data_IF_119157732700
#
_entry.id   IF_119157732700
#
_cell.length_a   1.000
_cell.length_b   1.000
_cell.length_c   1.000
_cell.angle_alpha   90.00
_cell.angle_beta   90.00
_cell.angle_gamma   90.00
#
_symmetry.space_group_name_H-M   'P 1'
#
loop_
_entity.id
_entity.type
_entity.pdbx_description
1 polymer ?
#
# COMPACT_ATOMS: atom_id res chain seq x y z
N UNK A 1 -10.09 -29.83 -11.90
CA UNK A 1 -9.90 -28.61 -11.40
C UNK A 1 -7.90 -28.38 -11.32
N UNK A 2 -7.55 -28.97 -10.79
CA UNK A 2 -5.83 -28.60 -10.77
C UNK A 2 -5.43 -28.33 -11.90
N UNK A 3 -5.54 -29.21 -12.98
CA UNK A 3 -5.16 -28.88 -14.06
C UNK A 3 -5.35 -27.85 -15.24
N UNK A 4 -6.80 -27.45 -14.29
CA UNK A 4 -7.46 -25.85 -15.24
C UNK A 4 -6.22 -24.85 -14.44
N UNK A 5 -6.27 -25.02 -13.06
CA UNK A 5 -5.45 -23.77 -12.36
C UNK A 5 -4.00 -23.95 -12.65
N UNK A 6 -3.63 -25.13 -12.92
CA UNK A 6 -1.71 -25.17 -13.57
C UNK A 6 -1.88 -24.42 -15.35
N UNK A 7 -2.45 -24.69 -16.00
CA UNK A 7 -2.64 -23.96 -17.23
C UNK A 7 -2.92 -22.61 -17.33
N UNK A 8 -3.49 -21.92 -16.43
CA UNK A 8 -3.40 -20.70 -16.36
C UNK A 8 -1.97 -20.14 -16.33
N UNK A 9 -1.13 -21.22 -14.95
CA UNK A 9 0.20 -20.73 -14.91
C UNK A 9 0.88 -20.98 -15.76
N UNK A 10 0.91 -21.97 -16.76
CA UNK A 10 1.36 -22.35 -17.62
C UNK A 10 2.13 -21.97 -19.11
N UNK A 11 0.64 -21.21 -19.39
CA UNK A 11 0.40 -20.35 -20.87
C UNK A 11 -0.01 -18.93 -20.41
N UNK A 12 1.02 -17.69 -20.82
CA UNK A 12 0.63 -16.44 -20.81
C UNK A 12 0.22 -16.37 -21.74
N UNK A 13 -0.95 -15.64 -22.06
CA UNK A 13 -1.27 -15.17 -23.59
C UNK A 13 -0.63 -13.44 -23.59
N UNK A 14 -0.37 -13.11 -24.92
CA UNK A 14 0.06 -11.49 -25.28
C UNK A 14 -0.54 -10.68 -24.27
N UNK A 15 -2.35 -11.20 -24.60
CA UNK A 15 -2.77 -9.80 -23.65
C UNK A 15 -2.47 -9.52 -22.03
N UNK A 16 -1.74 -10.72 -21.37
CA UNK A 16 -1.39 -10.37 -20.35
C UNK A 16 0.23 -9.89 -20.63
N UNK A 17 0.47 -10.24 -20.96
CA UNK A 17 1.94 -9.28 -21.22
C UNK A 17 1.82 -7.49 -21.57
N UNK A 18 0.82 -7.38 -22.40
CA UNK A 18 0.50 -6.58 -22.60
C UNK A 18 -0.31 -5.37 -21.70
N UNK A 19 -0.94 -5.56 -20.64
CA UNK A 19 -1.51 -5.41 -19.77
C UNK A 19 -0.49 -5.18 -18.51
N UNK A 20 -0.19 -6.02 -18.46
CA UNK A 20 1.49 -5.88 -17.44
C UNK A 20 2.58 -4.95 -17.59
N UNK A 21 2.73 -4.80 -18.79
CA UNK A 21 3.66 -3.68 -19.55
C UNK A 21 3.13 -2.37 -19.46
N UNK A 22 1.72 -2.29 -19.80
CA UNK A 22 1.53 -1.05 -19.66
C UNK A 22 1.38 -0.57 -17.62
N UNK A 23 0.36 -1.07 -16.99
CA UNK A 23 0.58 -1.10 -15.71
C UNK A 23 1.38 -0.65 -14.74
N UNK A 24 2.85 -1.64 -15.28
CA UNK A 24 4.51 -1.21 -14.97
C UNK A 24 4.74 0.22 -15.45
N UNK A 25 4.52 0.68 -16.45
CA UNK A 25 5.03 1.89 -17.12
C UNK A 25 4.30 2.76 -16.36
N UNK A 26 2.87 2.95 -16.27
CA UNK A 26 1.91 3.46 -15.30
C UNK A 26 3.02 3.97 -13.83
N UNK A 27 3.31 2.76 -13.36
CA UNK A 27 3.88 3.17 -12.29
C UNK A 27 5.13 3.78 -12.27
N UNK A 28 5.68 3.51 -13.05
CA UNK A 28 7.32 3.87 -13.52
C UNK A 28 6.88 5.59 -13.70
N UNK A 29 5.81 6.02 -14.63
CA UNK A 29 5.56 7.47 -15.05
C UNK A 29 4.89 7.98 -13.27
N UNK A 30 4.31 7.07 -12.62
CA UNK A 30 3.96 7.32 -11.29
C UNK A 30 5.05 8.12 -10.41
N UNK A 31 5.95 6.77 -9.95
CA UNK A 31 7.17 6.65 -9.03
C UNK A 31 8.11 7.73 -9.73
N UNK A 32 8.72 7.56 -11.22
CA UNK A 32 9.51 8.14 -11.32
C UNK A 32 9.60 9.59 -11.47
N UNK A 33 8.55 10.04 -12.37
CA UNK A 33 8.10 11.34 -13.20
C UNK A 33 7.63 11.94 -12.05
N UNK A 34 5.98 11.60 -11.85
CA UNK A 34 5.42 12.76 -10.89
C UNK A 34 5.71 12.62 -9.43
N UNK A 35 6.11 11.55 -8.64
CA UNK A 35 6.86 11.55 -7.39
C UNK A 35 8.18 12.26 -7.54
N UNK A 36 9.16 11.27 -8.31
CA UNK A 36 10.27 12.15 -8.53
C UNK A 36 10.69 13.47 -8.92
N UNK A 37 9.61 14.32 -9.25
CA UNK A 37 9.32 15.40 -9.60
C UNK A 37 8.55 16.41 -8.29
N UNK A 38 7.90 15.63 -7.68
CA UNK A 38 7.15 16.33 -6.11
C UNK A 38 8.70 16.31 -5.17
N UNK A 39 9.55 15.50 -5.43
CA UNK A 39 11.11 15.45 -4.61
C UNK A 39 11.36 16.52 -5.10
N UNK A 40 11.62 17.36 -5.89
CA UNK A 40 12.68 17.54 -6.54
C UNK A 40 12.13 19.14 -6.38
N UNK A 41 10.42 19.11 -6.86
CA UNK A 41 9.95 20.87 -5.91
C UNK A 41 9.14 20.84 -4.97
N UNK A 42 9.30 20.11 -4.25
CA UNK A 42 8.71 20.45 -3.10
C UNK A 42 7.29 19.70 -3.15
N UNK A 43 6.35 19.92 -1.52
CA UNK A 43 4.82 19.43 -1.37
C UNK A 43 3.72 20.54 -2.22
N UNK A 44 4.38 21.96 -2.73
CA UNK A 44 3.69 22.93 -3.55
C UNK A 44 2.99 22.08 -4.32
N UNK A 45 3.62 21.24 -5.30
CA UNK A 45 2.88 20.73 -6.49
C UNK A 45 1.61 20.30 -6.18
N UNK A 46 1.93 19.34 -5.38
CA UNK A 46 0.44 18.53 -5.18
C UNK A 46 -0.45 19.69 -4.49
N UNK A 47 -0.45 20.91 -4.92
CA UNK A 47 -1.64 21.88 -4.63
C UNK A 47 -2.33 21.82 -3.19
N UNK A 48 -1.37 21.79 -2.07
CA UNK A 48 -1.87 21.21 -0.36
C UNK A 48 -1.96 22.71 -0.10
N UNK A 49 -2.77 23.81 0.69
CA UNK A 49 -2.72 25.10 1.08
C UNK A 49 -3.06 25.00 2.37
N UNK A 50 -2.82 25.94 3.14
CA UNK A 50 -3.12 26.60 4.52
C UNK A 50 -4.67 26.83 3.92
N UNK A 51 -5.44 26.15 5.26
CA UNK A 51 -5.38 25.56 6.26
C UNK A 51 -5.33 23.61 6.04
N UNK A 52 -5.70 22.97 4.74
CA UNK A 52 -5.97 22.15 4.43
C UNK A 52 -4.75 21.13 3.99
N UNK A 53 -3.69 20.92 5.00
CA UNK A 53 -2.62 19.92 4.83
C UNK A 53 -2.87 18.95 3.94
N UNK A 54 -3.63 17.95 4.32
CA UNK A 54 -4.63 16.69 4.36
C UNK A 54 -5.22 16.85 2.66
N UNK A 55 -4.49 16.07 1.96
CA UNK A 55 -5.76 16.04 0.29
C UNK A 55 -5.75 14.96 0.09
N UNK A 56 -5.41 15.00 -1.35
CA UNK A 56 -5.65 13.72 -2.30
C UNK A 56 -4.62 12.55 -1.73
N UNK A 57 -3.31 12.70 -1.41
CA UNK A 57 -2.54 11.41 -0.64
C UNK A 57 -3.08 10.82 0.55
N UNK A 58 -3.55 11.68 1.46
CA UNK A 58 -4.29 10.79 2.83
C UNK A 58 -5.71 10.51 2.63
N UNK A 59 -6.57 11.16 1.57
CA UNK A 59 -7.35 10.44 1.29
C UNK A 59 -7.77 9.10 0.22
N UNK A 60 -6.43 8.98 -0.62
CA UNK A 60 -6.06 8.15 -1.04
C UNK A 60 -5.53 6.41 -0.09
N UNK A 61 -4.40 7.42 0.92
CA UNK A 61 -4.45 6.38 1.79
C UNK A 61 -4.85 5.72 2.63
N UNK A 62 -6.39 6.06 3.12
CA UNK A 62 -7.33 5.86 3.82
C UNK A 62 -8.04 4.55 2.84
N UNK A 63 -8.59 5.29 1.93
CA UNK A 63 -9.49 4.75 0.64
C UNK A 63 -8.67 3.00 0.55
N UNK A 64 -7.19 3.06 0.44
CA UNK A 64 -6.49 2.06 -0.02
C UNK A 64 -6.65 1.28 1.50
N UNK A 65 -6.18 1.34 2.62
CA UNK A 65 -6.50 0.83 3.86
C UNK A 65 -7.87 0.44 3.93
N UNK A 66 -9.06 1.22 3.46
CA UNK A 66 -10.38 0.43 3.45
C UNK A 66 -10.85 -1.08 2.77
N UNK A 67 -9.76 -0.64 1.15
CA UNK A 67 -10.08 -2.06 0.12
C UNK A 67 -9.04 -2.87 1.05
N UNK A 68 -8.05 -2.92 2.10
CA UNK A 68 -7.47 -3.55 2.74
C UNK A 68 -8.18 -4.85 3.62
N UNK A 69 -9.00 -3.90 4.30
CA UNK A 69 -9.62 -4.82 5.30
C UNK A 69 -10.69 -5.51 4.89
N UNK A 70 -11.33 -5.04 3.30
CA UNK A 70 -12.34 -6.07 2.96
C UNK A 70 -11.76 -7.70 2.76
N UNK A 71 -10.56 -7.61 2.43
CA UNK A 71 -9.99 -8.84 1.62
C UNK A 71 -9.05 -9.59 3.43
N UNK A 72 -9.17 -8.91 4.47
CA UNK A 72 -9.15 -9.93 5.52
C UNK A 72 -10.05 -10.37 6.10
N UNK A 73 -11.24 -9.30 6.07
CA UNK A 73 -12.61 -9.39 6.24
C UNK A 73 -13.47 -10.99 5.79
N UNK A 74 -12.80 -11.10 4.66
CA UNK A 74 -13.52 -12.49 3.72
C UNK A 74 -12.42 -13.55 4.16
N UNK A 75 -11.48 -13.49 4.44
CA UNK A 75 -10.51 -14.67 4.97
C UNK A 75 -10.57 -14.95 7.05
N UNK A 76 -10.60 -14.16 7.29
CA UNK A 76 -10.76 -14.43 9.09
C UNK A 76 -11.99 -14.75 9.36
N UNK A 77 -12.70 -13.48 8.99
CA UNK A 77 -13.94 -13.60 9.66
C UNK A 77 -14.89 -14.62 9.24
N UNK A 78 -15.00 -14.97 7.45
CA UNK A 78 -15.45 -15.85 6.87
C UNK A 78 -15.55 -17.35 7.54
N UNK A 79 -14.27 -17.57 8.02
CA UNK A 79 -13.51 -18.46 8.57
C UNK A 79 -14.00 -18.58 9.95
N UNK A 80 -14.41 -17.76 10.65
CA UNK A 80 -14.87 -18.00 12.18
C UNK A 80 -15.94 -18.24 12.00
N UNK A 81 -17.30 -17.97 11.09
CA UNK A 81 -18.58 -18.28 11.23
C UNK A 81 -18.23 -19.69 9.93
N UNK A 82 -17.30 -20.24 9.88
CA UNK A 82 -17.34 -21.66 9.36
C UNK A 82 -18.49 -21.45 8.10
N UNK A 83 -18.30 -20.45 6.84
CA UNK A 83 -18.96 -20.29 5.67
C UNK A 83 -18.15 -20.66 4.76
N UNK A 84 -18.67 -22.00 4.66
CA UNK A 84 -17.74 -22.48 3.35
C UNK A 84 -17.63 -22.26 1.74
N UNK A 85 -18.44 -21.32 1.32
CA UNK A 85 -18.92 -20.44 0.15
C UNK A 85 -17.47 -19.58 -0.30
N UNK A 86 -16.53 -19.35 1.15
CA UNK A 86 -15.40 -18.56 1.02
C UNK A 86 -14.46 -19.50 0.33
N UNK A 87 -14.02 -20.38 0.31
CA UNK A 87 -12.74 -21.49 -0.70
C UNK A 87 -12.41 -20.77 -2.05
N UNK A 88 -13.09 -20.82 -2.79
CA UNK A 88 -12.64 -19.98 -4.35
C UNK A 88 -12.00 -18.07 -4.22
N UNK A 89 -12.92 -17.77 -3.13
CA UNK A 89 -12.36 -16.14 -2.66
C UNK A 89 -11.00 -15.84 -2.13
N UNK A 90 -10.98 -17.07 -0.92
CA UNK A 90 -10.07 -16.53 0.17
C UNK A 90 -8.88 -16.04 -0.56
N UNK A 91 -8.74 -17.00 -1.38
CA UNK A 91 -7.16 -16.45 -1.98
C UNK A 91 -6.74 -15.56 -3.12
N UNK A 92 -7.84 -15.35 -3.72
CA UNK A 92 -7.93 -14.31 -4.11
C UNK A 92 -7.67 -12.30 -3.31
N UNK A 93 -8.84 -12.64 -2.37
CA UNK A 93 -9.01 -11.63 -1.75
C UNK A 93 -7.60 -11.34 -0.44
N UNK A 94 -7.05 -12.13 -0.04
CA UNK A 94 -5.48 -11.92 0.64
C UNK A 94 -4.47 -11.43 0.06
N UNK A 95 -4.56 -12.36 -1.86
CA UNK A 95 -3.99 -11.39 -2.78
C UNK A 95 -4.07 -9.83 -2.80
N UNK A 96 -5.56 -9.02 -3.16
CA UNK A 96 -5.71 -7.96 -3.09
C UNK A 96 -5.59 -7.24 -1.93
N UNK A 97 -5.37 -7.58 -0.47
CA UNK A 97 -5.34 -7.06 0.56
C UNK A 97 -3.89 -6.67 0.58
N UNK A 98 -2.70 -7.49 0.16
CA UNK A 98 -1.58 -7.72 0.12
C UNK A 98 -1.07 -6.57 -1.03
N UNK A 99 -1.81 -6.17 -1.98
CA UNK A 99 -1.19 -5.05 -2.85
C UNK A 99 -1.94 -3.87 -2.47
N UNK A 100 -3.24 -4.23 -1.77
CA UNK A 100 -3.22 -2.72 -1.61
C UNK A 100 -2.92 -2.04 -0.07
N UNK A 101 -2.39 -2.81 0.60
CA UNK A 101 -1.27 -2.61 2.34
C UNK A 101 0.07 -1.82 1.40
N UNK A 102 0.51 -2.76 0.37
CA UNK A 102 1.76 -1.76 -0.27
C UNK A 102 1.58 -0.55 -0.51
N UNK A 103 0.62 -0.16 -1.58
CA UNK A 103 0.19 0.66 -2.63
C UNK A 103 -0.04 1.66 -1.26
N UNK A 104 -1.34 1.38 -0.11
CA UNK A 104 -1.99 2.87 0.94
C UNK A 104 -0.24 2.84 1.65
N UNK A 105 1.06 1.71 1.67
CA UNK A 105 1.86 2.24 3.34
C UNK A 105 3.01 2.95 2.13
N UNK A 106 2.99 3.27 0.49
CA UNK A 106 3.63 4.38 -0.08
C UNK A 106 3.25 5.99 -0.10
N UNK A 107 1.46 6.01 0.39
CA UNK A 107 1.12 7.17 0.61
C UNK A 107 1.89 8.04 1.48
N UNK A 108 1.98 7.60 2.83
CA UNK A 108 2.65 8.15 3.77
C UNK A 108 3.79 8.82 3.27
N UNK A 109 4.90 8.09 2.51
CA UNK A 109 5.62 8.11 1.91
C UNK A 109 6.21 9.25 1.20
N UNK A 110 4.88 9.31 0.03
CA UNK A 110 4.55 10.26 -0.83
C UNK A 110 4.73 11.65 -0.37
N UNK A 111 3.60 11.67 0.60
CA UNK A 111 2.85 12.64 1.65
C UNK A 111 4.01 13.52 2.17
N UNK A 112 5.14 12.32 2.51
CA UNK A 112 6.44 13.80 3.12
C UNK A 112 7.01 13.84 2.28
N UNK A 113 7.11 15.69 3.26
CA UNK A 113 7.80 16.53 2.59
C UNK A 113 9.61 16.30 2.16
N UNK A 114 9.95 15.44 3.13
CA UNK A 114 11.35 15.09 3.01
C UNK A 114 11.44 13.52 3.44
N UNK A 115 10.78 13.13 2.53
CA UNK A 115 10.89 11.31 2.07
C UNK A 115 12.09 10.50 2.97
N UNK A 116 12.90 11.15 2.63
CA UNK A 116 14.64 10.43 2.39
C UNK A 116 15.01 10.18 4.17
N UNK A 117 14.25 11.19 5.29
CA UNK A 117 14.17 11.26 6.18
C UNK A 117 13.40 10.33 7.33
N UNK A 118 12.67 9.66 6.06
CA UNK A 118 11.33 8.20 6.68
C UNK A 118 11.88 7.50 8.21
N UNK A 119 13.34 6.91 7.52
CA UNK A 119 13.96 5.85 8.38
C UNK A 119 13.89 6.61 10.52
N UNK A 120 14.21 7.90 9.94
CA UNK A 120 13.84 8.46 11.59
C UNK A 120 12.58 8.11 12.49
N UNK A 121 11.46 8.31 11.66
CA UNK A 121 9.92 7.35 12.25
C UNK A 121 10.41 5.74 12.72
N UNK A 122 10.85 5.39 12.19
CA UNK A 122 11.43 3.80 13.09
C UNK A 122 12.20 3.88 14.33
N UNK A 123 11.85 2.75 15.13
CA UNK A 123 12.16 2.83 16.67
C UNK A 123 13.35 2.00 16.10
N UNK A 124 14.62 2.51 15.99
CA UNK A 124 16.08 2.00 15.84
C UNK A 124 16.87 2.58 16.97
N UNK A 125 18.34 2.08 18.10
CA UNK A 125 18.88 3.06 18.59
C UNK A 125 20.25 3.45 17.21
N UNK A 126 19.99 4.78 17.75
CA UNK A 126 20.97 5.66 16.94
C UNK A 126 21.84 6.16 18.12
N UNK A 127 23.28 6.96 17.28
CA UNK A 127 24.63 7.49 17.97
C UNK A 127 23.76 9.13 18.72
N UNK A 128 22.65 9.22 18.84
CA UNK A 128 21.75 10.57 19.40
C UNK A 128 20.85 10.06 20.45
N UNK A 129 20.90 8.92 20.81
CA UNK A 129 19.97 8.30 21.70
C UNK A 129 18.59 8.60 21.31
N UNK A 130 17.76 9.27 20.22
CA UNK A 130 16.35 9.84 20.21
C UNK A 130 15.82 8.71 19.61
N UNK A 131 14.74 8.96 19.87
CA UNK A 131 13.40 8.31 19.63
C UNK A 131 11.95 8.98 19.12
N UNK A 132 11.23 8.13 18.23
CA UNK A 132 9.59 8.43 17.51
C UNK A 132 9.13 8.56 18.95
N UNK A 133 8.29 9.89 18.99
CA UNK A 133 6.89 10.26 19.83
C UNK A 133 5.74 9.13 19.29
N UNK A 134 5.87 8.41 20.81
CA UNK A 134 4.90 6.68 21.00
C UNK A 134 3.40 7.44 21.23
N UNK A 135 3.06 8.26 20.98
CA UNK A 135 1.86 8.83 21.43
C UNK A 135 1.38 9.34 20.12
N UNK A 136 2.15 9.67 18.80
CA UNK A 136 1.50 9.90 17.50
C UNK A 136 0.87 8.75 16.97
N UNK A 137 -0.46 9.19 17.00
CA UNK A 137 -1.10 8.05 15.84
C UNK A 137 -0.54 7.88 14.24
N UNK A 138 0.40 9.12 13.85
CA UNK A 138 0.55 8.39 12.75
C UNK A 138 2.14 7.41 13.03
N UNK A 139 3.03 7.39 13.94
CA UNK A 139 3.84 6.55 14.07
C UNK A 139 2.97 5.13 14.53
N UNK A 140 1.62 4.93 15.22
CA UNK A 140 0.71 3.60 15.36
C UNK A 140 0.61 3.29 14.18
N UNK A 141 0.15 4.37 13.09
CA UNK A 141 -0.28 3.74 11.70
C UNK A 141 1.11 3.16 11.11
N UNK A 142 2.24 3.89 11.14
CA UNK A 142 3.46 2.85 10.82
C UNK A 142 3.54 1.50 10.83
N UNK A 143 3.46 1.46 12.69
CA UNK A 143 3.52 0.02 13.11
C UNK A 143 2.31 -1.07 12.36
N UNK A 144 1.43 -0.46 12.61
CA UNK A 144 0.07 -1.10 12.35
C UNK A 144 0.15 -1.90 11.15
N UNK A 145 0.27 -0.55 10.01
CA UNK A 145 0.32 -0.76 8.34
C UNK A 145 1.87 -2.28 8.45
N UNK A 146 2.82 -2.17 8.74
CA UNK A 146 4.21 -3.30 8.90
C UNK A 146 3.40 -4.12 9.71
N UNK A 147 3.11 -4.40 10.72
CA UNK A 147 2.40 -5.87 11.34
C UNK A 147 1.32 -6.32 10.67
N UNK A 148 0.64 -5.84 10.09
CA UNK A 148 -0.36 -6.15 8.98
C UNK A 148 -0.40 -6.60 7.55
N UNK A 149 1.03 -5.94 6.96
CA UNK A 149 1.43 -6.87 5.86
C UNK A 149 2.26 -8.17 6.13
N UNK A 150 2.99 -8.22 7.25
CA UNK A 150 3.52 -9.73 8.07
C UNK A 150 2.53 -10.62 8.15
#
# INVERSE_FOLDING_TARGET
MNAMILNAMARTGLGFWTLTGLTGLLILIGLVGAWGYQIYMGMGVANIRRPVFWGLYITNFVFWIGISHSGTFVSAILRVFKAEFRRPITRASEMMTSFALVVAGMYPLIHLGRTWRFYWMLPYPNQRQLWPNFHSPLMWDMMAIFTYLI
#
